data_IF_582562224704
#
_entry.id   IF_582562224704
#
_cell.length_a   1.000
_cell.length_b   1.000
_cell.length_c   1.000
_cell.angle_alpha   90.00
_cell.angle_beta   90.00
_cell.angle_gamma   90.00
#
_symmetry.space_group_name_H-M   'P 1'
#
loop_
_entity.id
_entity.type
_entity.pdbx_description
1 polymer ?
#
# COMPACT_ATOMS: atom_id res chain seq x y z
N UNK A 1 -9.12 8.36 11.62
CA UNK A 1 -8.25 7.04 11.20
C UNK A 1 -7.70 5.92 11.98
N UNK A 2 -7.33 6.99 13.82
CA UNK A 2 -6.70 5.93 14.67
C UNK A 2 -8.16 5.00 14.87
N UNK A 3 -9.36 5.52 15.16
CA UNK A 3 -10.25 4.59 15.51
C UNK A 3 -10.52 3.03 14.39
N UNK A 4 -10.52 3.66 13.36
CA UNK A 4 -10.79 2.88 12.33
C UNK A 4 -9.87 1.38 12.35
N UNK A 5 -8.03 2.29 12.59
CA UNK A 5 -7.19 1.30 12.78
C UNK A 5 -6.99 0.54 13.85
N UNK A 6 -7.96 0.87 14.98
CA UNK A 6 -7.95 0.35 16.20
C UNK A 6 -8.48 -0.97 16.00
N UNK A 7 -9.98 -0.38 15.45
CA UNK A 7 -10.99 -1.21 15.08
C UNK A 7 -11.13 -2.10 14.34
N UNK A 8 -9.82 -2.62 13.11
CA UNK A 8 -8.97 -2.79 12.16
C UNK A 8 -8.34 -4.16 12.86
N UNK A 9 -7.54 -3.79 13.60
CA UNK A 9 -6.88 -4.59 14.93
C UNK A 9 -6.98 -5.72 15.55
N UNK A 10 -8.25 -5.21 16.53
CA UNK A 10 -9.19 -5.40 17.50
C UNK A 10 -10.31 -6.47 17.24
N UNK A 11 -11.65 -5.60 16.51
CA UNK A 11 -12.90 -6.32 16.75
C UNK A 11 -13.17 -7.02 15.36
N UNK A 12 -12.53 -6.56 14.05
CA UNK A 12 -12.94 -7.04 12.65
C UNK A 12 -10.95 -7.63 12.84
N UNK A 13 -10.55 -8.49 13.41
CA UNK A 13 -9.89 -9.18 13.36
C UNK A 13 -9.59 -10.51 14.00
N UNK A 14 -10.66 -10.24 15.09
CA UNK A 14 -11.55 -11.11 16.36
C UNK A 14 -12.57 -11.95 15.21
N UNK A 15 -13.15 -11.22 14.25
CA UNK A 15 -14.60 -11.30 13.39
C UNK A 15 -13.27 -12.02 12.33
N UNK A 16 -12.63 -12.16 11.45
CA UNK A 16 -12.03 -12.43 10.91
C UNK A 16 -11.65 -13.76 11.13
N UNK A 17 -11.37 -14.10 12.29
CA UNK A 17 -10.56 -14.86 12.94
C UNK A 17 -11.44 -16.19 13.39
N UNK A 18 -12.82 -15.94 14.01
CA UNK A 18 -13.83 -16.90 14.45
C UNK A 18 -14.46 -16.72 12.70
N UNK A 19 -14.88 -16.48 11.89
CA UNK A 19 -15.52 -16.69 10.41
C UNK A 19 -16.51 -16.92 10.65
N UNK A 20 -17.22 -18.06 9.99
CA UNK A 20 -18.63 -18.80 10.27
C UNK A 20 -18.72 -18.89 11.67
N UNK A 21 -18.02 -19.36 12.90
CA UNK A 21 -18.34 -19.35 14.46
C UNK A 21 -19.03 -17.94 14.80
N UNK A 22 -19.06 -16.80 14.24
CA UNK A 22 -19.88 -16.00 14.56
C UNK A 22 -21.49 -15.86 14.35
N UNK A 23 -21.99 -15.69 15.90
CA UNK A 23 -22.99 -15.56 15.87
C UNK A 23 -23.62 -13.80 15.06
N UNK A 24 -25.15 -14.51 14.76
CA UNK A 24 -25.56 -13.16 13.72
C UNK A 24 -25.72 -11.74 13.78
N UNK A 25 -25.81 -11.84 15.05
CA UNK A 25 -25.85 -10.16 15.65
C UNK A 25 -23.91 -9.84 15.42
N UNK A 26 -23.49 -10.09 16.37
CA UNK A 26 -22.18 -10.13 15.50
C UNK A 26 -21.47 -9.62 14.55
N UNK A 27 -22.10 -10.51 13.66
CA UNK A 27 -21.67 -10.24 12.20
C UNK A 27 -22.10 -8.86 11.51
N UNK A 28 -23.87 -8.80 11.96
CA UNK A 28 -24.45 -7.80 11.56
C UNK A 28 -23.42 -6.33 11.82
N UNK A 29 -23.39 -6.30 13.20
CA UNK A 29 -22.15 -5.25 13.66
C UNK A 29 -20.82 -5.07 13.16
N UNK A 30 -20.46 -6.07 12.62
CA UNK A 30 -19.14 -6.23 11.92
C UNK A 30 -19.02 -5.67 10.47
N UNK A 31 -20.35 -5.94 10.02
CA UNK A 31 -21.17 -5.47 8.21
C UNK A 31 -21.41 -3.87 8.46
N UNK A 32 -21.53 -3.42 9.66
CA UNK A 32 -22.08 -2.12 9.77
C UNK A 32 -21.11 -1.16 9.88
N UNK A 33 -20.27 -1.81 10.90
CA UNK A 33 -19.19 -1.11 11.33
C UNK A 33 -17.98 -0.81 10.10
N UNK A 34 -17.57 -1.73 8.98
CA UNK A 34 -16.64 -2.21 8.10
C UNK A 34 -17.43 -1.24 6.57
N UNK A 35 -18.87 -1.50 6.51
CA UNK A 35 -18.93 -0.67 5.79
C UNK A 35 -19.29 1.19 5.82
N UNK A 36 -19.47 1.55 7.49
CA UNK A 36 -18.65 2.81 7.56
C UNK A 36 -17.68 3.13 7.52
N UNK A 37 -16.64 2.37 7.97
CA UNK A 37 -15.06 2.82 7.61
C UNK A 37 -14.67 2.61 6.23
N UNK A 38 -15.34 1.74 5.58
CA UNK A 38 -14.69 1.96 3.81
C UNK A 38 -15.68 2.58 3.28
N UNK A 39 -16.56 3.30 3.55
CA UNK A 39 -17.90 3.65 2.47
C UNK A 39 -18.49 2.80 1.91
N UNK A 40 -18.34 1.24 1.97
CA UNK A 40 -19.15 0.47 1.04
C UNK A 40 -19.98 0.21 1.31
N UNK A 41 -21.78 -0.29 0.60
CA UNK A 41 -22.60 -0.92 0.47
C UNK A 41 -22.49 -2.49 1.75
N UNK A 42 -23.33 -1.87 2.85
CA UNK A 42 -23.50 -2.98 3.70
C UNK A 42 -24.09 -4.63 2.73
N UNK A 43 -24.36 -4.24 1.95
CA UNK A 43 -24.33 -5.27 1.01
C UNK A 43 -23.51 -5.90 0.46
N UNK A 44 -22.62 -5.61 -0.19
CA UNK A 44 -21.04 -5.81 -0.63
C UNK A 44 -20.30 -6.57 0.09
N UNK A 45 -19.98 -5.73 1.60
CA UNK A 45 -19.31 -6.31 2.70
C UNK A 45 -19.95 -7.57 3.17
N UNK A 46 -21.27 -7.76 3.34
CA UNK A 46 -22.36 -9.15 3.84
C UNK A 46 -21.52 -10.03 2.43
N UNK A 47 -22.22 -9.78 1.15
CA UNK A 47 -21.64 -10.68 0.14
C UNK A 47 -19.84 -11.25 -0.24
N UNK A 48 -18.64 -9.91 0.37
CA UNK A 48 -17.33 -10.41 0.56
C UNK A 48 -17.21 -10.96 1.75
N UNK A 49 -18.08 -11.58 2.40
CA UNK A 49 -17.72 -12.00 3.73
C UNK A 49 -16.59 -11.80 4.15
N UNK A 50 -17.27 -10.38 4.66
CA UNK A 50 -15.82 -9.52 5.66
C UNK A 50 -14.78 -9.46 5.07
N UNK A 51 -14.47 -9.61 3.76
CA UNK A 51 -12.78 -9.77 3.05
C UNK A 51 -13.23 -9.43 1.57
N UNK A 52 -12.70 -7.50 2.11
CA UNK A 52 -12.63 -7.15 0.78
C UNK A 52 -11.17 -6.81 -0.38
N UNK A 53 -11.53 -7.58 -1.23
CA UNK A 53 -9.91 -7.55 -1.83
C UNK A 53 -9.75 -5.92 -2.25
N UNK A 54 -8.46 -5.86 -2.32
CA UNK A 54 -8.22 -4.09 -2.80
C UNK A 54 -8.31 -4.01 -4.21
N UNK A 55 -8.28 -4.46 -5.49
CA UNK A 55 -8.46 -4.03 -6.33
C UNK A 55 -10.48 -4.18 -6.57
N UNK A 56 -10.62 -4.70 -6.25
CA UNK A 56 -12.68 -4.83 -5.85
C UNK A 56 -12.53 -3.55 -5.16
N UNK A 57 -12.04 -3.11 -4.22
CA UNK A 57 -12.43 -2.05 -3.55
C UNK A 57 -12.43 -1.02 -4.48
N UNK A 58 -11.45 -0.46 -5.52
CA UNK A 58 -10.75 0.37 -6.00
C UNK A 58 -11.98 0.64 -7.33
N UNK A 59 -12.86 -0.49 -7.74
CA UNK A 59 -14.10 -0.84 -8.52
C UNK A 59 -15.14 -0.50 -7.73
N UNK A 60 -15.57 -0.72 -6.13
CA UNK A 60 -16.43 -0.85 -5.97
C UNK A 60 -16.47 1.02 -5.23
N UNK A 61 -16.10 1.37 -4.88
CA UNK A 61 -16.14 2.39 -3.50
C UNK A 61 -17.25 3.76 -4.29
N UNK A 62 -16.72 3.81 -5.70
CA UNK A 62 -17.81 5.07 -6.42
C UNK A 62 -18.24 4.26 -7.84
N UNK A 63 -18.89 3.23 -7.51
CA UNK A 63 -19.60 2.63 -8.74
C UNK A 63 -21.00 3.66 -8.85
N UNK A 64 -21.26 4.07 -8.22
CA UNK A 64 -23.05 4.71 -8.55
C UNK A 64 -22.47 5.98 -8.98
N UNK A 65 -21.45 6.31 -9.41
CA UNK A 65 -20.62 7.61 -10.03
C UNK A 65 -19.68 7.32 -11.36
N UNK A 66 -20.14 5.54 -11.77
CA UNK A 66 -19.39 5.69 -12.91
C UNK A 66 -17.74 5.95 -12.62
N UNK A 67 -17.23 5.79 -11.63
CA UNK A 67 -16.14 5.79 -11.25
C UNK A 67 -15.07 4.64 -10.78
N UNK A 68 -13.91 4.52 -11.14
CA UNK A 68 -13.02 3.87 -10.19
C UNK A 68 -12.01 4.72 -9.42
N UNK A 69 -11.31 4.28 -8.43
CA UNK A 69 -10.28 4.98 -7.95
C UNK A 69 -8.95 4.40 -8.22
N UNK A 70 -7.99 5.13 -7.68
CA UNK A 70 -6.60 4.54 -8.45
C UNK A 70 -5.68 3.72 -7.40
N UNK A 71 -5.44 2.73 -7.34
CA UNK A 71 -4.81 1.82 -6.29
C UNK A 71 -3.25 2.58 -5.56
N UNK A 72 -2.30 3.35 -6.71
CA UNK A 72 -1.44 3.74 -6.21
C UNK A 72 -1.94 5.64 -5.56
N UNK A 73 -2.89 5.77 -5.73
CA UNK A 73 -3.34 7.47 -4.83
C UNK A 73 -5.01 6.77 -4.84
N UNK A 74 -5.58 6.35 -3.86
CA UNK A 74 -6.97 6.46 -3.94
C UNK A 74 -7.51 7.74 -4.19
N UNK A 75 -7.13 8.98 -3.80
CA UNK A 75 -8.01 10.18 -4.06
C UNK A 75 -7.96 10.30 -5.82
N UNK A 76 -7.44 9.66 -6.60
CA UNK A 76 -7.29 9.77 -7.99
C UNK A 76 -8.51 9.20 -8.76
N UNK A 77 -9.19 9.75 -9.86
CA UNK A 77 -10.86 8.71 -10.13
C UNK A 77 -10.32 9.38 -11.63
N UNK A 78 -11.06 8.26 -12.29
CA UNK A 78 -11.50 8.26 -13.09
C UNK A 78 -12.70 7.64 -13.97
N UNK A 79 -13.30 7.74 -14.80
CA UNK A 79 -14.68 7.09 -15.40
C UNK A 79 -14.22 5.66 -15.62
N UNK A 80 -15.16 5.02 -15.01
CA UNK A 80 -15.54 3.95 -15.41
C UNK A 80 -15.85 3.51 -16.77
N UNK A 81 -16.18 2.83 -17.38
CA UNK A 81 -15.65 1.98 -19.05
C UNK A 81 -16.67 1.34 -19.15
N UNK A 82 -16.75 0.13 -17.89
CA UNK A 82 -17.79 -1.08 -17.91
C UNK A 82 -17.67 -1.53 -16.47
N UNK A 83 -19.06 -0.89 -16.12
CA UNK A 83 -19.66 -1.11 -14.82
C UNK A 83 -20.07 -2.96 -15.01
N UNK A 84 -19.97 -3.33 -15.68
CA UNK A 84 -20.14 -5.07 -15.01
C UNK A 84 -18.45 -5.96 -14.80
N UNK A 85 -17.42 -5.41 -14.75
CA UNK A 85 -16.44 -6.02 -14.94
C UNK A 85 -16.51 -5.89 -12.68
N UNK A 86 -15.66 -6.63 -12.70
CA UNK A 86 -15.19 -6.91 -11.48
C UNK A 86 -13.82 -5.88 -10.50
N UNK A 87 -12.98 -5.40 -11.60
CA UNK A 87 -12.01 -4.82 -11.45
C UNK A 87 -12.15 -3.68 -12.36
N UNK A 88 -11.17 -2.79 -11.75
CA UNK A 88 -10.95 -1.91 -12.83
C UNK A 88 -9.72 -2.30 -14.03
N UNK A 89 -10.18 -1.63 -15.43
CA UNK A 89 -9.50 -2.09 -16.54
C UNK A 89 -7.64 -1.41 -16.58
N UNK A 90 -7.69 -0.40 -15.86
CA UNK A 90 -6.59 0.49 -15.50
C UNK A 90 -6.65 1.28 -13.96
N UNK A 91 -5.12 1.70 -13.76
CA UNK A 91 -4.99 2.23 -12.81
C UNK A 91 -5.18 3.88 -13.10
N UNK A 92 -5.75 4.64 -13.10
CA UNK A 92 -6.18 6.24 -12.92
C UNK A 92 -4.84 7.29 -12.06
N UNK A 93 -4.41 6.70 -11.12
CA UNK A 93 -2.89 7.42 -10.21
C UNK A 93 -1.95 6.73 -11.51
N UNK A 94 -1.92 5.51 -11.99
CA UNK A 94 -0.94 5.39 -12.77
C UNK A 94 -0.98 5.93 -13.95
N UNK A 95 -1.86 6.01 -14.77
CA UNK A 95 -1.55 6.30 -16.01
C UNK A 95 -1.68 7.98 -15.96
N UNK A 96 -1.77 9.03 -14.83
CA UNK A 96 -1.56 10.22 -14.96
C UNK A 96 -0.17 10.61 -15.02
N UNK A 97 0.26 9.50 -14.45
CA UNK A 97 2.16 9.44 -14.84
C UNK A 97 2.86 9.16 -15.49
N UNK A 98 2.53 7.86 -16.13
CA UNK A 98 2.90 7.45 -16.90
C UNK A 98 3.70 7.88 -18.09
N UNK A 99 2.98 8.64 -19.14
CA UNK A 99 3.32 9.37 -19.99
C UNK A 99 4.77 10.32 -19.73
N UNK A 100 4.77 10.73 -18.62
CA UNK A 100 5.72 12.26 -18.57
C UNK A 100 7.22 11.55 -17.62
N UNK A 101 6.82 10.08 -17.35
CA UNK A 101 8.04 9.43 -16.44
C UNK A 101 8.53 8.61 -17.64
N UNK A 102 7.97 7.96 -18.59
CA UNK A 102 8.02 7.47 -19.84
C UNK A 102 9.64 8.35 -20.57
N UNK A 103 8.77 9.40 -20.98
CA UNK A 103 9.15 10.71 -21.75
C UNK A 103 10.15 11.20 -21.55
N UNK A 104 10.48 11.27 -20.06
CA UNK A 104 11.81 12.20 -19.50
C UNK A 104 12.47 11.73 -19.25
N UNK A 105 12.49 9.86 -19.35
CA UNK A 105 13.42 8.93 -19.11
C UNK A 105 14.49 8.55 -20.02
N UNK A 106 13.59 8.65 -21.32
CA UNK A 106 13.69 8.28 -22.72
C UNK A 106 15.02 9.28 -23.02
N UNK A 107 14.17 10.77 -22.98
CA UNK A 107 14.73 11.72 -23.18
C UNK A 107 16.26 11.82 -22.39
N UNK A 108 16.27 11.69 -20.88
CA UNK A 108 17.77 11.61 -19.98
C UNK A 108 18.45 10.68 -21.12
N UNK A 109 17.84 9.62 -21.27
CA UNK A 109 18.93 8.34 -21.85
C UNK A 109 19.84 8.69 -22.99
N UNK A 110 19.03 8.95 -24.25
CA UNK A 110 19.52 9.04 -25.36
C UNK A 110 20.26 10.84 -25.51
N UNK A 111 20.18 11.62 -24.28
CA UNK A 111 20.41 13.06 -24.79
C UNK A 111 21.72 13.71 -23.98
N UNK A 112 21.44 13.48 -22.65
CA UNK A 112 22.26 13.37 -21.06
C UNK A 112 23.37 12.33 -21.34
N UNK A 113 22.60 11.10 -21.57
CA UNK A 113 23.63 9.87 -21.16
C UNK A 113 24.30 9.18 -22.29
N UNK A 114 23.77 9.77 -23.15
CA UNK A 114 24.10 8.75 -25.28
C UNK A 114 23.78 7.25 -24.84
N UNK A 115 22.99 6.91 -23.74
CA UNK A 115 22.46 5.70 -24.19
C UNK A 115 21.67 5.21 -25.46
N UNK A 116 21.73 4.91 -26.68
CA UNK A 116 21.09 4.35 -27.55
C UNK A 116 20.41 3.24 -27.72
N UNK A 117 19.71 3.19 -27.54
CA UNK A 117 18.89 1.58 -28.11
C UNK A 117 17.41 1.54 -29.00
N UNK A 118 17.20 0.51 -29.68
CA UNK A 118 15.91 0.36 -30.39
C UNK A 118 14.62 -0.16 -29.77
N UNK A 119 15.29 -0.73 -28.41
CA UNK A 119 14.51 -1.44 -27.50
C UNK A 119 13.54 -0.63 -26.56
N UNK A 120 12.25 -0.89 -26.52
CA UNK A 120 11.56 -0.15 -25.89
C UNK A 120 11.82 0.18 -24.57
N UNK A 121 11.49 1.25 -23.77
CA UNK A 121 11.77 1.51 -22.27
C UNK A 121 10.39 0.89 -21.54
N UNK A 122 9.80 -0.06 -21.23
CA UNK A 122 9.15 -0.57 -20.68
C UNK A 122 9.11 0.13 -19.06
N UNK A 123 8.12 0.70 -18.86
CA UNK A 123 7.94 1.02 -17.14
C UNK A 123 7.45 -0.16 -16.24
N UNK A 124 6.67 -0.99 -16.33
CA UNK A 124 6.10 -2.04 -16.14
C UNK A 124 6.25 -2.76 -16.94
N UNK A 125 6.84 -4.38 -17.15
CA UNK A 125 6.64 -5.16 -18.05
C UNK A 125 5.86 -6.48 -17.56
N UNK A 126 5.08 -7.20 -17.89
CA UNK A 126 4.88 -8.55 -17.41
C UNK A 126 5.59 -10.16 -18.20
N UNK A 127 6.59 -9.07 -18.25
CA UNK A 127 7.60 -10.62 -18.90
C UNK A 127 8.60 -10.33 -18.19
N UNK A 128 8.69 -10.21 -16.75
CA UNK A 128 9.51 -10.89 -15.97
C UNK A 128 8.97 -11.37 -15.15
N UNK A 129 7.78 -11.90 -15.27
CA UNK A 129 6.71 -12.75 -14.43
C UNK A 129 6.76 -14.18 -15.03
N UNK A 130 6.85 -15.26 -14.34
CA UNK A 130 6.44 -14.86 -12.70
C UNK A 130 7.52 -14.66 -11.94
N UNK A 131 7.68 -14.01 -11.28
CA UNK A 131 8.55 -13.80 -10.03
C UNK A 131 9.12 -14.55 -9.06
N UNK A 132 10.13 -15.04 -8.96
CA UNK A 132 10.46 -15.98 -7.87
C UNK A 132 10.25 -15.46 -6.29
N UNK A 133 9.23 -15.52 -5.67
CA UNK A 133 8.88 -15.31 -4.21
C UNK A 133 9.05 -16.77 -3.16
N UNK A 134 9.86 -17.65 -3.76
CA UNK A 134 9.92 -18.21 -2.83
C UNK A 134 11.16 -18.39 -2.21
N UNK A 135 12.30 -17.71 -2.63
CA UNK A 135 13.13 -16.90 -2.03
C UNK A 135 13.32 -16.06 -0.46
N UNK A 136 11.98 -15.92 0.13
CA UNK A 136 11.43 -14.96 0.85
C UNK A 136 11.60 -16.32 2.18
N UNK A 137 11.97 -16.54 3.14
CA UNK A 137 11.87 -16.93 4.45
C UNK A 137 10.36 -17.00 5.05
N UNK A 138 9.26 -16.81 3.90
CA UNK A 138 7.92 -16.74 4.17
C UNK A 138 7.43 -18.03 5.30
N UNK A 139 6.83 -17.75 6.41
CA UNK A 139 5.87 -18.57 7.20
C UNK A 139 4.23 -18.70 6.57
N UNK A 140 4.28 -19.73 5.43
CA UNK A 140 3.13 -19.98 5.29
C UNK A 140 2.81 -19.49 4.03
N UNK A 141 3.68 -19.73 2.39
CA UNK A 141 4.02 -19.18 1.38
C UNK A 141 4.14 -18.04 1.18
N UNK A 142 4.07 -16.85 1.52
CA UNK A 142 4.04 -15.47 1.15
C UNK A 142 5.56 -14.83 1.34
N UNK A 143 6.23 -13.95 0.14
CA UNK A 143 7.31 -12.97 1.00
C UNK A 143 7.44 -12.70 2.08
N UNK A 144 8.34 -12.76 2.84
CA UNK A 144 8.33 -11.94 3.93
C UNK A 144 10.04 -11.62 4.17
N UNK A 145 9.95 -10.59 4.18
CA UNK A 145 11.94 -9.80 4.84
C UNK A 145 12.38 -9.61 5.85
N UNK A 146 11.00 -9.73 6.83
CA UNK A 146 11.31 -8.93 8.29
C UNK A 146 12.47 -9.73 9.11
N UNK A 147 12.54 -11.00 8.94
CA UNK A 147 13.46 -12.24 9.72
C UNK A 147 14.78 -11.29 9.48
N UNK A 148 15.16 -10.78 7.94
CA UNK A 148 16.59 -10.16 7.62
C UNK A 148 16.17 -8.85 7.84
N UNK A 149 15.94 -7.87 8.15
CA UNK A 149 15.85 -6.92 8.42
C UNK A 149 15.93 -6.69 10.31
N UNK A 150 15.30 -7.90 11.11
CA UNK A 150 15.23 -7.81 12.37
C UNK A 150 17.37 -8.31 12.50
N UNK A 151 17.74 -9.33 11.63
CA UNK A 151 18.68 -9.37 11.79
C UNK A 151 19.65 -8.45 11.58
N UNK A 152 19.61 -7.78 10.61
CA UNK A 152 20.20 -6.93 9.85
C UNK A 152 20.60 -5.55 11.31
N UNK A 153 19.30 -5.36 11.77
CA UNK A 153 18.94 -4.77 12.71
C UNK A 153 19.78 -4.98 14.37
N UNK A 154 19.89 -6.33 14.42
CA UNK A 154 20.92 -6.78 15.45
C UNK A 154 22.31 -7.01 15.30
N UNK A 155 22.78 -7.41 14.40
CA UNK A 155 24.10 -7.39 13.98
C UNK A 155 24.53 -5.86 13.22
N UNK A 156 24.06 -5.01 12.87
CA UNK A 156 24.60 -3.53 12.66
C UNK A 156 23.83 -2.69 13.94
N UNK A 157 24.68 -2.36 15.04
CA UNK A 157 24.46 -1.04 15.86
C UNK A 157 24.04 -0.05 15.11
N UNK A 158 24.89 0.49 14.11
CA UNK A 158 24.50 1.76 13.04
C UNK A 158 23.18 1.93 12.09
N UNK A 159 22.93 0.73 12.04
CA UNK A 159 21.65 0.62 10.97
C UNK A 159 20.16 1.09 11.82
N UNK A 160 20.02 2.31 11.39
CA UNK A 160 18.81 3.17 11.48
C UNK A 160 17.59 2.52 9.97
N UNK A 161 16.41 2.82 10.47
CA UNK A 161 15.43 2.57 9.27
C UNK A 161 14.41 3.57 9.36
N UNK A 162 14.04 4.62 8.22
CA UNK A 162 13.10 5.43 7.96
C UNK A 162 11.87 4.34 6.87
N UNK A 163 10.56 4.39 7.46
CA UNK A 163 9.88 4.14 6.13
C UNK A 163 8.74 5.07 6.35
N UNK A 164 8.54 5.35 5.07
CA UNK A 164 7.73 6.19 4.70
C UNK A 164 6.09 5.32 4.48
N UNK A 165 5.09 5.94 4.55
CA UNK A 165 3.84 5.40 4.24
C UNK A 165 2.70 6.40 3.80
N UNK A 166 1.88 6.56 2.11
CA UNK A 166 1.18 6.91 2.20
C UNK A 166 0.04 6.48 2.67
N UNK A 167 -1.20 7.83 2.90
CA UNK A 167 -2.45 7.39 3.82
C UNK A 167 -3.64 6.46 2.27
N UNK A 168 -3.06 6.95 1.48
CA UNK A 168 -4.08 6.74 0.30
C UNK A 168 -3.15 5.47 -0.57
N UNK A 169 -2.50 4.83 -0.10
CA UNK A 169 -1.54 3.87 -1.14
C UNK A 169 -2.22 2.65 -0.77
N UNK A 170 -2.97 2.07 -1.67
CA UNK A 170 -4.09 0.75 -1.77
C UNK A 170 -2.63 -0.23 -1.73
N UNK A 171 -1.82 -0.21 -2.77
CA UNK A 171 -0.74 -0.87 -3.02
C UNK A 171 -0.13 -1.81 -1.97
N UNK A 172 0.68 -0.68 -0.97
CA UNK A 172 1.59 -0.95 -0.18
C UNK A 172 0.59 -0.41 1.47
N UNK A 173 -0.53 -0.55 1.73
CA UNK A 173 -1.24 -0.01 3.11
C UNK A 173 -0.27 -0.22 4.60
N UNK A 174 -0.38 1.16 4.87
CA UNK A 174 0.60 1.99 6.14
C UNK A 174 0.27 0.82 7.07
N UNK A 175 -0.76 0.33 7.13
CA UNK A 175 -1.40 -0.70 8.32
C UNK A 175 -0.54 -1.92 8.34
N UNK A 176 -0.51 -2.60 7.09
CA UNK A 176 0.11 -3.91 6.71
C UNK A 176 1.72 -3.12 7.21
N UNK A 177 2.49 -2.01 7.07
CA UNK A 177 3.44 -1.98 7.34
C UNK A 177 3.58 -2.13 8.96
N UNK A 178 2.88 -1.24 9.85
CA UNK A 178 2.59 -1.45 11.05
C UNK A 178 2.64 -2.55 11.97
N UNK A 179 1.60 -3.23 11.26
CA UNK A 179 1.49 -5.12 11.77
C UNK A 179 2.58 -6.13 11.39
N UNK A 180 3.37 -5.56 10.54
CA UNK A 180 4.94 -5.94 10.31
C UNK A 180 5.62 -5.66 10.95
N UNK A 181 6.09 -4.14 11.51
CA UNK A 181 7.06 -4.09 12.27
C UNK A 181 6.62 -4.33 13.94
N UNK A 182 5.24 -4.01 14.12
CA UNK A 182 4.65 -4.62 15.78
C UNK A 182 5.01 -6.11 15.44
N UNK A 183 4.93 -7.28 14.97
CA UNK A 183 4.67 -8.40 14.60
C UNK A 183 6.82 -9.12 14.86
N UNK A 184 7.40 -7.80 14.84
CA UNK A 184 9.07 -8.10 14.51
C UNK A 184 9.40 -8.47 16.25
N UNK A 185 10.17 -9.22 16.20
CA UNK A 185 10.57 -9.30 17.28
C UNK A 185 11.84 -8.58 18.16
N UNK A 186 11.37 -7.41 17.79
CA UNK A 186 12.77 -6.48 18.16
C UNK A 186 13.02 -6.11 19.93
N UNK A 187 14.04 -5.44 20.19
CA UNK A 187 13.96 -5.15 21.66
C UNK A 187 13.74 -3.56 21.50
N UNK A 188 13.32 -3.14 22.77
CA UNK A 188 13.06 -1.41 22.72
C UNK A 188 13.98 -0.94 22.21
N UNK A 189 15.41 -1.05 22.22
CA UNK A 189 16.44 -0.72 21.41
C UNK A 189 16.61 -1.05 20.30
N UNK A 190 16.28 -1.96 19.39
CA UNK A 190 16.15 -2.03 18.68
C UNK A 190 15.04 -1.48 17.66
N UNK A 191 13.59 -1.59 18.30
CA UNK A 191 12.78 -0.75 17.86
C UNK A 191 12.95 0.74 17.78
N UNK A 192 12.87 1.44 18.49
CA UNK A 192 14.10 2.68 18.49
C UNK A 192 14.45 3.13 17.46
N UNK A 193 15.21 2.36 16.64
CA UNK A 193 15.83 2.80 15.41
C UNK A 193 15.15 2.69 14.41
N UNK A 194 13.97 2.05 14.38
CA UNK A 194 12.71 1.86 13.13
C UNK A 194 12.30 2.98 13.33
N UNK A 195 12.07 4.23 12.48
CA UNK A 195 11.03 4.99 12.24
C UNK A 195 9.98 5.30 11.26
N UNK A 196 8.55 5.17 10.89
CA UNK A 196 7.90 5.40 10.24
C UNK A 196 6.88 6.74 10.24
N UNK A 197 6.83 6.95 8.91
CA UNK A 197 6.52 8.68 8.62
C UNK A 197 5.83 8.42 7.70
N UNK A 198 4.12 9.25 8.12
CA UNK A 198 3.22 8.93 7.55
C UNK A 198 2.60 10.20 6.79
N UNK A 199 2.05 10.16 5.19
CA UNK A 199 1.89 11.07 4.32
C UNK A 199 0.73 11.45 3.93
N UNK A 200 -0.06 12.24 3.50
CA UNK A 200 -1.62 13.09 2.93
C UNK A 200 -1.03 12.95 1.33
N UNK A 201 -0.78 11.21 0.76
CA UNK A 201 -0.16 11.42 -0.28
C UNK A 201 -0.18 9.55 -0.85
N UNK A 202 -0.74 9.30 -2.03
CA UNK A 202 -0.61 7.79 -2.03
C UNK A 202 1.29 7.22 -2.22
N UNK A 203 1.12 5.91 -3.12
CA UNK A 203 2.61 5.09 -3.02
C UNK A 203 3.61 6.29 -3.71
N UNK A 204 3.36 7.15 -3.92
CA UNK A 204 4.12 8.02 -4.87
C UNK A 204 4.35 8.97 -3.84
N UNK A 205 4.89 9.33 -2.78
CA UNK A 205 4.41 10.46 -1.96
C UNK A 205 5.30 11.62 -2.22
N UNK A 206 6.05 11.37 -3.15
CA UNK A 206 6.66 13.17 -3.86
C UNK A 206 5.75 13.58 -4.93
N UNK A 207 5.04 12.68 -5.28
CA UNK A 207 3.83 13.83 -5.81
C UNK A 207 2.89 14.64 -5.25
N UNK A 208 3.02 14.44 -4.16
CA UNK A 208 1.76 15.83 -3.62
C UNK A 208 2.83 16.71 -2.89
N UNK A 209 2.81 17.92 -3.38
CA UNK A 209 3.76 18.77 -3.19
C UNK A 209 4.19 19.48 -2.01
N UNK A 210 3.01 19.10 -1.25
CA UNK A 210 3.05 18.96 0.33
C UNK A 210 4.19 18.00 1.33
N UNK A 211 3.33 16.80 0.38
CA UNK A 211 4.11 15.99 1.03
C UNK A 211 5.75 15.11 0.60
N UNK A 212 5.98 16.04 -0.36
CA UNK A 212 7.26 16.05 -1.07
C UNK A 212 7.64 17.35 -0.12
N UNK A 213 7.52 18.40 0.55
CA UNK A 213 7.82 19.02 1.20
C UNK A 213 8.26 18.54 2.80
N UNK A 214 7.50 17.53 3.25
CA UNK A 214 7.63 17.06 4.36
C UNK A 214 8.68 15.94 4.15
N UNK A 215 8.23 15.32 2.90
CA UNK A 215 9.33 13.79 2.78
C UNK A 215 10.74 14.72 3.17
N UNK A 216 11.02 15.70 1.44
CA UNK A 216 12.22 16.20 1.88
C UNK A 216 12.85 16.78 3.71
N UNK A 217 12.04 17.38 4.43
CA UNK A 217 12.77 17.88 6.09
C UNK A 217 12.55 16.41 6.70
N UNK A 218 12.03 15.32 6.51
CA UNK A 218 11.70 14.25 7.57
C UNK A 218 13.22 13.80 7.12
N UNK A 219 13.36 13.52 5.64
CA UNK A 219 15.22 12.62 4.97
C UNK A 219 16.01 13.67 5.34
N UNK A 220 15.87 15.10 5.77
CA UNK A 220 17.09 15.76 5.82
C UNK A 220 17.44 15.61 7.59
N UNK A 221 16.06 15.53 8.62
CA UNK A 221 16.31 15.73 9.72
C UNK A 221 17.03 13.61 10.22
N UNK A 222 16.21 12.95 9.05
CA UNK A 222 16.83 11.34 9.76
C UNK A 222 18.33 10.93 9.23
N UNK A 223 18.73 11.84 8.38
CA UNK A 223 20.16 11.27 7.77
C UNK A 223 21.22 12.87 9.02
N UNK A 224 20.44 13.93 9.46
CA UNK A 224 21.19 14.39 10.81
C UNK A 224 21.49 14.33 11.72
N UNK A 225 20.17 13.08 11.81
CA UNK A 225 20.05 12.41 13.52
C UNK A 225 20.78 11.49 13.42
N UNK A 226 22.13 11.78 12.59
CA UNK A 226 23.44 10.67 13.08
C UNK A 226 24.38 11.19 14.20
N UNK A 227 24.03 12.41 14.58
CA UNK A 227 25.05 12.86 15.72
C UNK A 227 24.81 12.40 17.23
#
# INVERSE_FOLDING_TARGET
IDEARHWAETDYATGLSRGTSLDEDSRKQIISQLATYTGLPQAYVARSNLRIDAERFEKELLIDQHKIIGRFDGRITADDTDGLNDFADFDPSLEGYRGVFSTTINDYLRRELHFNTDQPYEILSPRVNPWDFDSGHGTGGFLDVAPELTQALASTPSLKVLICCGYYDLATPFATVDYTINAMPLTPALRARVKEAYFESGHMIYLSPQARSELKSRLATFFHSGD
#
